data_IF_249549446914
#
_entry.id   IF_249549446914
#
_cell.length_a   1.000
_cell.length_b   1.000
_cell.length_c   1.000
_cell.angle_alpha   90.00
_cell.angle_beta   90.00
_cell.angle_gamma   90.00
#
_symmetry.space_group_name_H-M   'P 1'
#
loop_
_entity.id
_entity.type
_entity.pdbx_description
1 polymer ?
#
# COMPACT_ATOMS: atom_id res chain seq x y z
N UNK A 1 7.54 8.63 8.09
CA UNK A 1 6.71 7.40 7.88
C UNK A 1 5.12 7.80 7.76
N UNK A 2 4.75 8.77 8.97
CA UNK A 2 3.04 9.14 8.83
C UNK A 2 2.25 9.12 7.81
N UNK A 3 2.80 10.14 6.66
CA UNK A 3 1.96 9.96 5.20
C UNK A 3 1.53 8.95 4.78
N UNK A 4 2.13 7.81 4.66
CA UNK A 4 1.79 6.71 3.97
C UNK A 4 0.79 6.01 5.10
N UNK A 5 0.18 6.12 6.13
CA UNK A 5 -0.58 5.66 6.87
C UNK A 5 -2.17 5.72 6.20
N UNK A 6 -2.56 7.37 5.94
CA UNK A 6 -3.40 7.11 5.67
C UNK A 6 -3.90 6.74 4.45
N UNK A 7 -2.99 6.17 3.24
CA UNK A 7 -3.52 5.47 2.47
C UNK A 7 -3.67 3.83 2.89
N UNK A 8 -3.54 3.47 3.93
CA UNK A 8 -3.70 2.20 4.69
C UNK A 8 -5.20 2.78 5.29
N UNK A 9 -5.86 3.78 5.96
CA UNK A 9 -7.11 3.64 6.57
C UNK A 9 -6.79 4.94 7.80
N UNK A 10 -5.25 5.12 8.25
CA UNK A 10 -5.12 5.52 9.70
C UNK A 10 -4.83 7.37 9.48
N UNK A 11 -5.95 7.72 9.07
CA UNK A 11 -5.75 9.28 8.51
C UNK A 11 -6.61 9.88 9.60
N UNK A 12 -7.33 9.45 10.98
CA UNK A 12 -7.96 10.10 11.61
C UNK A 12 -7.21 9.96 12.97
N UNK A 13 -6.13 9.90 13.33
CA UNK A 13 -5.09 9.77 14.42
C UNK A 13 -4.75 11.24 15.22
N UNK A 14 -5.96 11.16 15.89
CA UNK A 14 -5.65 12.32 17.21
C UNK A 14 -4.22 12.95 17.89
N UNK A 15 -3.42 11.65 17.96
CA UNK A 15 -1.97 11.86 18.49
C UNK A 15 -1.12 11.02 18.61
N UNK A 16 0.35 11.16 18.67
CA UNK A 16 1.60 10.74 18.64
C UNK A 16 1.13 9.32 19.89
N UNK A 17 0.40 9.47 21.07
CA UNK A 17 0.53 8.62 21.89
C UNK A 17 -0.76 7.68 21.22
N UNK A 18 -2.09 7.87 20.47
CA UNK A 18 -2.54 7.28 20.05
C UNK A 18 -1.86 6.00 19.37
N UNK A 19 -1.20 6.55 18.06
CA UNK A 19 -0.52 6.05 17.16
C UNK A 19 0.46 5.02 18.22
N UNK A 20 1.21 5.53 18.98
CA UNK A 20 2.04 4.26 19.73
C UNK A 20 1.49 3.35 20.59
N UNK A 21 0.40 3.74 21.03
CA UNK A 21 -1.23 2.68 21.51
C UNK A 21 -1.22 1.41 20.01
N UNK A 22 -1.36 1.93 19.32
CA UNK A 22 -1.84 1.42 17.80
C UNK A 22 -0.50 0.36 17.80
N UNK A 23 0.86 0.68 17.82
CA UNK A 23 1.61 0.25 17.17
C UNK A 23 1.63 -0.95 18.50
N UNK A 24 1.64 -1.05 19.77
CA UNK A 24 2.16 -2.07 20.39
C UNK A 24 0.70 -2.96 20.52
N UNK A 25 0.06 -2.40 20.07
CA UNK A 25 -1.63 -3.02 20.11
C UNK A 25 -1.07 -5.01 18.47
N UNK A 26 -0.74 -3.80 17.39
CA UNK A 26 -0.24 -4.40 15.85
C UNK A 26 0.60 -5.25 16.75
N UNK A 27 1.84 -5.46 17.58
CA UNK A 27 2.86 -6.43 18.02
C UNK A 27 2.33 -7.64 19.13
N UNK A 28 1.54 -6.59 19.65
CA UNK A 28 1.10 -7.79 20.71
C UNK A 28 -0.19 -8.95 20.20
N UNK A 29 -0.42 -8.54 18.96
CA UNK A 29 -1.69 -9.23 18.10
C UNK A 29 -1.14 -9.18 16.95
N UNK A 30 -0.26 -9.68 16.30
CA UNK A 30 0.48 -9.84 14.66
C UNK A 30 -0.51 -10.61 14.79
N UNK A 31 -0.66 -10.86 13.10
CA UNK A 31 -1.44 -11.63 12.39
C UNK A 31 -0.29 -13.03 11.58
N UNK A 32 1.13 -12.26 11.55
CA UNK A 32 2.59 -13.03 11.48
C UNK A 32 3.74 -12.38 11.60
N UNK A 33 4.31 -13.10 11.45
CA UNK A 33 5.72 -12.45 12.03
C UNK A 33 6.92 -13.41 10.71
N UNK A 34 8.18 -12.80 10.79
CA UNK A 34 9.58 -13.61 10.70
C UNK A 34 10.16 -13.44 11.62
N UNK A 35 11.54 -14.18 11.52
CA UNK A 35 12.51 -14.30 12.00
C UNK A 35 13.88 -14.66 11.78
N UNK A 36 14.79 -14.08 12.28
CA UNK A 36 16.60 -14.37 11.56
C UNK A 36 17.23 -14.38 12.81
N UNK A 37 17.89 -15.12 13.33
CA UNK A 37 19.08 -15.21 13.99
C UNK A 37 20.29 -14.46 13.29
N UNK A 38 20.55 -13.21 13.86
CA UNK A 38 21.80 -12.59 13.60
C UNK A 38 23.12 -13.24 13.97
N UNK A 39 23.13 -13.33 15.57
CA UNK A 39 24.05 -13.86 16.17
C UNK A 39 23.06 -15.22 17.54
N UNK A 40 24.58 -14.87 18.32
CA UNK A 40 23.81 -16.08 19.52
C UNK A 40 22.49 -16.19 20.06
N UNK A 41 22.41 -14.31 20.42
CA UNK A 41 21.60 -13.60 21.65
C UNK A 41 20.65 -12.69 20.71
N UNK A 42 20.90 -12.15 19.37
CA UNK A 42 19.79 -11.39 18.89
C UNK A 42 19.27 -12.12 17.65
N UNK A 43 18.01 -11.66 18.01
CA UNK A 43 17.47 -12.11 16.86
C UNK A 43 16.76 -10.76 16.15
N UNK A 44 16.42 -11.02 14.57
CA UNK A 44 15.54 -9.88 14.08
C UNK A 44 14.56 -10.16 13.83
N UNK A 45 13.81 -9.64 14.42
CA UNK A 45 12.12 -10.25 13.78
C UNK A 45 11.29 -8.87 13.04
N UNK A 46 10.52 -9.32 12.19
CA UNK A 46 9.16 -8.21 11.21
C UNK A 46 8.07 -9.12 11.76
N UNK A 47 7.26 -8.24 12.88
CA UNK A 47 5.93 -8.78 13.44
C UNK A 47 4.65 -7.76 12.36
N UNK A 48 4.14 -8.20 11.68
CA UNK A 48 3.27 -7.98 10.63
C UNK A 48 1.25 -8.39 11.19
N UNK A 49 0.88 -7.20 11.45
CA UNK A 49 -0.60 -7.07 11.83
C UNK A 49 -1.24 -6.62 10.47
N UNK A 50 -2.53 -7.70 10.19
CA UNK A 50 -3.54 -6.88 8.71
C UNK A 50 -4.32 -6.41 9.83
N UNK A 51 -5.11 -5.21 8.69
CA UNK A 51 -6.02 -4.13 8.76
C UNK A 51 -7.23 -4.87 8.09
N UNK A 52 -7.19 -4.80 7.20
CA UNK A 52 -7.84 -4.94 5.76
C UNK A 52 -7.19 -6.26 5.04
N UNK A 53 -8.16 -6.53 3.73
CA UNK A 53 -6.92 -7.22 2.63
C UNK A 53 -6.06 -7.54 2.15
N UNK A 54 -5.35 -7.73 2.65
CA UNK A 54 -3.69 -7.27 1.91
C UNK A 54 -3.19 -6.16 2.59
N UNK A 55 -3.38 -5.54 3.06
CA UNK A 55 -3.16 -4.01 4.18
C UNK A 55 -3.35 -4.43 5.57
N UNK A 56 -1.84 -3.66 5.67
CA UNK A 56 -1.48 -3.67 7.38
C UNK A 56 -0.02 -2.67 7.40
N UNK A 57 0.36 -3.27 8.99
CA UNK A 57 1.47 -2.26 9.74
C UNK A 57 2.32 -3.88 10.00
N UNK A 58 3.83 -3.65 9.41
CA UNK A 58 5.25 -4.36 10.05
C UNK A 58 5.67 -3.69 11.15
N UNK A 59 6.02 -3.95 11.74
CA UNK A 59 7.14 -3.29 13.04
C UNK A 59 7.92 -4.47 13.06
N UNK A 60 9.76 -3.70 12.23
CA UNK A 60 10.68 -4.14 12.47
C UNK A 60 11.60 -4.13 13.97
N UNK A 61 12.15 -4.91 14.57
CA UNK A 61 13.00 -4.95 16.00
C UNK A 61 13.86 -6.46 16.00
N UNK A 62 14.18 -6.22 17.63
CA UNK A 62 15.41 -7.00 17.75
C UNK A 62 14.41 -7.60 18.84
N UNK A 63 14.82 -8.96 19.04
CA UNK A 63 14.39 -9.76 20.68
C UNK A 63 16.12 -10.36 20.99
N UNK A 64 16.25 -9.88 22.36
CA UNK A 64 17.33 -10.19 22.79
C UNK A 64 17.05 -11.28 24.11
N UNK A 65 17.83 -12.79 23.85
CA UNK A 65 17.54 -13.41 24.65
C UNK A 65 17.64 -13.36 25.97
N UNK A 66 17.87 -12.27 26.64
CA UNK A 66 17.60 -11.70 28.15
C UNK A 66 16.20 -11.47 28.66
N UNK A 67 15.80 -10.51 27.68
CA UNK A 67 14.12 -9.33 27.58
C UNK A 67 13.07 -10.39 27.11
N UNK A 68 13.46 -11.46 26.06
CA UNK A 68 11.97 -12.13 25.63
C UNK A 68 11.60 -11.54 25.09
N UNK A 69 11.24 -9.90 25.11
CA UNK A 69 10.22 -8.55 24.31
C UNK A 69 10.74 -7.85 23.25
N UNK A 70 10.04 -8.11 22.54
CA UNK A 70 10.38 -7.31 20.80
C UNK A 70 10.79 -5.38 21.07
N UNK A 71 11.97 -5.35 20.79
CA UNK A 71 11.94 -3.95 20.63
C UNK A 71 12.29 -3.26 19.65
N UNK A 72 10.85 -2.90 18.69
CA UNK A 72 10.72 -1.96 17.86
C UNK A 72 11.84 -0.73 17.77
N UNK A 73 12.74 -1.00 16.01
CA UNK A 73 13.22 0.24 15.77
C UNK A 73 12.70 0.82 14.40
N UNK A 74 12.02 0.09 13.70
CA UNK A 74 11.11 0.93 13.32
C UNK A 74 9.47 0.50 12.46
N UNK A 75 8.85 1.36 11.77
CA UNK A 75 7.76 0.52 11.17
C UNK A 75 7.35 0.88 9.95
N UNK A 76 6.46 0.05 8.87
CA UNK A 76 6.30 0.58 7.95
C UNK A 76 4.81 -0.39 7.51
N UNK A 77 3.80 0.67 7.13
CA UNK A 77 2.49 0.33 5.79
C UNK A 77 2.63 -0.65 5.21
N UNK A 78 2.49 -2.18 5.23
CA UNK A 78 2.45 -2.80 3.80
C UNK A 78 1.13 -2.81 3.00
N UNK A 79 1.39 -3.11 1.86
CA UNK A 79 0.55 -4.16 0.90
C UNK A 79 0.48 -5.02 -0.05
N UNK A 80 -0.26 -6.34 0.29
CA UNK A 80 0.28 -7.42 -0.41
C UNK A 80 -0.92 -7.40 -1.86
N UNK A 81 -0.05 -7.01 -3.23
CA UNK A 81 -1.08 -6.98 -4.25
C UNK A 81 -0.88 -8.18 -4.87
N UNK A 82 -2.02 -9.12 -5.75
CA UNK A 82 -1.87 -10.06 -6.76
C UNK A 82 -0.89 -10.41 -7.44
N UNK A 83 -0.55 -9.36 -8.45
CA UNK A 83 0.09 -9.16 -9.31
C UNK A 83 1.81 -8.35 -9.91
N UNK A 84 2.54 -8.55 -10.57
CA UNK A 84 3.70 -8.07 -10.98
C UNK A 84 3.41 -7.38 -12.08
N UNK A 85 4.03 -6.22 -11.68
CA UNK A 85 3.71 -5.33 -12.99
C UNK A 85 4.89 -4.97 -13.58
N UNK A 86 6.11 -5.20 -13.34
CA UNK A 86 7.15 -4.77 -14.14
C UNK A 86 8.24 -6.06 -13.14
N UNK A 87 9.14 -6.01 -14.34
CA UNK A 87 10.45 -6.70 -13.94
C UNK A 87 11.76 -5.64 -14.49
N UNK A 88 12.56 -5.92 -13.13
CA UNK A 88 13.93 -4.64 -13.28
C UNK A 88 15.04 -5.55 -12.57
N UNK A 89 16.30 -4.97 -12.93
CA UNK A 89 17.68 -4.86 -12.12
C UNK A 89 17.77 -3.96 -11.16
N UNK A 90 18.02 -4.45 -9.90
CA UNK A 90 17.30 -2.77 -8.86
C UNK A 90 19.10 -3.02 -7.67
N UNK A 91 19.63 -1.90 -7.70
CA UNK A 91 20.52 -1.83 -6.21
C UNK A 91 19.95 -2.16 -5.19
N UNK A 92 20.10 -2.60 -4.30
CA UNK A 92 19.45 -2.78 -2.65
C UNK A 92 20.59 -2.10 -1.79
N UNK A 93 20.16 -1.37 -0.70
CA UNK A 93 20.80 -0.56 0.13
C UNK A 93 20.15 -0.74 1.69
N UNK A 94 21.05 -0.93 2.55
CA UNK A 94 20.16 -0.59 4.05
C UNK A 94 20.18 0.22 4.04
N UNK A 95 19.10 0.97 4.53
CA UNK A 95 18.60 2.05 5.20
C UNK A 95 19.46 2.00 6.47
N UNK A 96 19.91 3.56 6.38
CA UNK A 96 20.86 3.88 7.39
C UNK A 96 20.15 3.69 8.80
N UNK A 97 20.33 3.48 10.32
CA UNK A 97 20.12 3.09 10.91
C UNK A 97 18.78 2.26 11.47
N UNK A 98 18.60 1.33 10.09
CA UNK A 98 17.03 0.63 10.76
C UNK A 98 17.51 -1.06 9.66
N UNK A 99 16.94 -1.70 10.63
CA UNK A 99 17.29 -2.74 9.87
C UNK A 99 16.50 -3.26 8.14
N UNK A 100 15.65 -2.33 8.02
CA UNK A 100 15.26 -2.12 6.45
C UNK A 100 15.90 -1.89 5.35
N UNK A 101 15.56 -2.17 4.14
CA UNK A 101 16.15 -2.33 3.23
C UNK A 101 15.60 -1.34 1.85
N UNK A 102 15.92 -0.75 1.11
CA UNK A 102 15.52 0.21 -0.24
C UNK A 102 16.02 -0.59 -1.06
N UNK A 103 15.21 -0.56 -2.72
CA UNK A 103 15.40 -0.74 -3.86
C UNK A 103 15.41 0.24 -4.60
N UNK A 104 16.88 0.74 -5.68
CA UNK A 104 16.83 1.29 -6.51
C UNK A 104 16.86 0.78 -7.92
N UNK A 105 16.13 1.67 -8.84
CA UNK A 105 15.90 1.17 -10.09
C UNK A 105 15.65 2.50 -11.06
N UNK A 106 16.20 2.13 -12.29
CA UNK A 106 16.05 3.03 -13.70
C UNK A 106 14.60 2.49 -14.22
N UNK A 107 13.29 3.12 -13.99
CA UNK A 107 11.98 2.52 -14.71
C UNK A 107 12.60 3.40 -16.09
N UNK A 108 12.67 2.57 -17.21
CA UNK A 108 12.60 2.90 -18.62
C UNK A 108 11.41 3.73 -19.18
N UNK A 109 10.21 3.04 -18.78
CA UNK A 109 9.09 3.68 -18.91
C UNK A 109 8.98 4.98 -18.49
N UNK A 110 9.22 5.17 -17.16
CA UNK A 110 8.73 6.71 -16.73
C UNK A 110 10.07 7.71 -16.91
N UNK A 111 11.40 7.06 -17.44
CA UNK A 111 12.52 7.80 -17.64
C UNK A 111 13.23 8.17 -16.50
N UNK A 112 12.85 7.78 -15.72
CA UNK A 112 13.36 8.33 -14.01
C UNK A 112 14.00 6.88 -13.31
N UNK A 113 14.47 7.70 -12.14
CA UNK A 113 14.77 6.37 -11.21
C UNK A 113 13.98 6.43 -10.42
N UNK A 114 13.73 5.28 -9.99
CA UNK A 114 12.13 4.97 -8.82
C UNK A 114 13.63 4.19 -7.39
N UNK A 115 12.72 4.87 -6.02
CA UNK A 115 13.55 4.34 -4.98
C UNK A 115 12.08 3.60 -4.11
N UNK A 116 12.68 2.81 -3.71
CA UNK A 116 11.09 2.16 -2.91
C UNK A 116 11.87 1.16 -1.37
N UNK A 117 10.56 0.76 -0.92
CA UNK A 117 11.33 0.17 0.67
C UNK A 117 10.82 -1.48 0.12
N UNK A 118 11.87 -2.13 0.21
CA UNK A 118 12.13 -3.24 0.14
C UNK A 118 10.44 -4.26 0.90
N UNK A 119 9.65 -4.93 0.16
CA UNK A 119 8.64 -5.98 0.99
C UNK A 119 9.20 -6.94 1.86
N UNK A 120 10.08 -8.06 0.94
CA UNK A 120 10.27 -9.01 1.01
C UNK A 120 11.64 -9.01 1.96
N UNK A 121 12.06 -7.64 2.93
CA UNK A 121 13.22 -7.61 3.12
C UNK A 121 14.11 -8.50 4.10
N UNK A 122 13.17 -9.47 5.04
CA UNK A 122 13.82 -10.48 5.70
C UNK A 122 13.79 -11.66 5.09
N UNK A 123 13.10 -11.93 3.56
CA UNK A 123 13.92 -12.97 2.94
C UNK A 123 15.11 -12.61 2.34
N UNK A 124 15.17 -11.44 1.48
CA UNK A 124 16.42 -11.21 1.08
C UNK A 124 17.86 -11.28 2.19
N UNK A 125 17.91 -11.17 3.22
CA UNK A 125 18.44 -11.22 4.84
C UNK A 125 18.93 -12.67 4.45
N UNK A 126 17.85 -13.46 4.60
CA UNK A 126 17.87 -15.06 4.72
C UNK A 126 18.62 -15.17 3.29
N UNK A 127 18.71 -14.69 2.54
CA UNK A 127 19.02 -15.12 0.72
C UNK A 127 20.28 -15.14 0.92
N UNK A 128 20.56 -13.47 0.88
CA UNK A 128 22.16 -12.50 1.05
C UNK A 128 22.88 -13.12 2.23
N UNK A 129 22.57 -14.01 3.14
CA UNK A 129 23.65 -14.18 4.30
C UNK A 129 23.68 -15.95 3.84
N UNK A 130 23.06 -16.38 2.68
CA UNK A 130 22.89 -17.37 2.23
C UNK A 130 23.91 -17.29 0.96
N UNK A 131 25.00 -17.39 1.00
CA UNK A 131 26.27 -17.36 -0.31
C UNK A 131 25.52 -17.80 -1.57
N UNK A 132 24.78 -17.26 -2.21
CA UNK A 132 24.36 -17.26 -3.55
C UNK A 132 23.99 -15.90 -4.34
N UNK A 133 25.36 -15.80 -5.28
CA UNK A 133 25.22 -14.54 -6.45
C UNK A 133 23.73 -14.24 -7.34
N UNK A 134 23.59 -12.88 -7.89
CA UNK A 134 22.63 -12.36 -8.77
C UNK A 134 21.22 -12.84 -8.27
N UNK A 135 20.10 -11.45 -8.23
CA UNK A 135 19.21 -11.60 -7.70
C UNK A 135 17.79 -10.92 -8.05
N UNK A 136 17.21 -11.29 -9.20
CA UNK A 136 15.99 -11.19 -9.85
C UNK A 136 15.36 -9.91 -8.64
N UNK A 137 14.54 -8.71 -8.44
CA UNK A 137 13.46 -8.32 -7.91
C UNK A 137 12.35 -8.44 -8.41
N UNK A 138 11.14 -8.90 -7.81
CA UNK A 138 10.14 -8.50 -8.16
C UNK A 138 9.13 -6.81 -7.29
N UNK A 139 9.03 -5.96 -8.54
CA UNK A 139 8.31 -4.90 -7.72
C UNK A 139 6.77 -5.44 -7.71
N UNK A 140 6.87 -5.16 -6.36
CA UNK A 140 5.58 -5.79 -6.09
C UNK A 140 5.00 -3.78 -6.09
N UNK A 141 4.00 -3.92 -6.55
CA UNK A 141 3.07 -2.41 -6.70
C UNK A 141 2.97 -1.17 -6.03
N UNK A 142 3.99 -0.11 -6.23
CA UNK A 142 3.93 1.17 -5.75
C UNK A 142 3.11 2.04 -6.91
N UNK A 143 3.17 1.45 -7.98
CA UNK A 143 2.67 2.46 -9.34
C UNK A 143 1.02 2.45 -9.63
N UNK A 144 0.47 1.29 -8.88
CA UNK A 144 -1.05 1.70 -9.45
C UNK A 144 -1.69 2.15 -8.13
N UNK A 145 -1.32 2.05 -7.10
CA UNK A 145 -2.09 2.76 -5.47
C UNK A 145 -2.01 4.14 -5.83
N UNK A 146 -0.99 4.96 -6.48
CA UNK A 146 -1.01 6.74 -6.34
C UNK A 146 -1.92 7.01 -7.62
N UNK A 147 -1.69 6.62 -8.99
CA UNK A 147 -2.57 7.10 -9.83
C UNK A 147 -3.75 6.67 -9.80
N UNK A 148 -4.91 5.45 -9.00
CA UNK A 148 -6.01 5.61 -9.08
C UNK A 148 -6.41 6.18 -7.76
N UNK A 149 -6.00 6.81 -6.75
CA UNK A 149 -6.11 7.60 -5.61
C UNK A 149 -6.16 9.14 -5.99
N UNK A 150 -5.55 9.89 -6.94
CA UNK A 150 -5.54 10.90 -6.79
C UNK A 150 -7.28 11.69 -7.70
N UNK A 151 -7.75 10.30 -8.24
CA UNK A 151 -9.05 10.39 -9.13
C UNK A 151 -10.02 9.98 -7.70
N UNK A 152 -9.94 9.25 -6.86
CA UNK A 152 -11.17 8.78 -5.62
C UNK A 152 -10.88 10.72 -4.81
N UNK A 153 -10.09 11.60 -4.65
CA UNK A 153 -9.46 12.16 -3.74
C UNK A 153 -10.47 13.08 -3.88
N UNK A 154 -10.00 13.50 -5.62
CA UNK A 154 -10.45 15.35 -5.99
C UNK A 154 -12.04 15.30 -6.15
N UNK A 155 -12.96 14.94 -5.52
CA UNK A 155 -13.93 15.59 -5.10
C UNK A 155 -13.85 16.77 -4.74
N UNK A 156 -14.15 17.47 -6.00
CA UNK A 156 -14.05 19.14 -5.79
C UNK A 156 -15.45 19.33 -7.25
N UNK A 157 -16.45 19.91 -6.35
CA UNK A 157 -17.59 20.72 -7.07
C UNK A 157 -16.78 21.63 -7.49
N UNK A 158 -17.38 22.42 -8.57
CA UNK A 158 -17.40 23.38 -9.43
C UNK A 158 -16.09 24.30 -9.86
N UNK A 159 -16.31 24.65 -10.79
CA UNK A 159 -16.13 25.83 -11.85
C UNK A 159 -16.54 25.53 -13.15
N UNK A 160 -17.14 26.25 -14.22
CA UNK A 160 -17.41 26.19 -15.76
C UNK A 160 -16.74 27.03 -16.27
N UNK A 161 -15.96 26.38 -17.57
CA UNK A 161 -15.86 27.44 -18.84
C UNK A 161 -15.90 26.21 -20.17
N UNK A 162 -16.77 26.66 -20.56
CA UNK A 162 -17.07 26.49 -22.37
C UNK A 162 -16.62 25.45 -23.03
N UNK A 163 -17.13 24.55 -23.90
CA UNK A 163 -17.00 23.63 -24.86
C UNK A 163 -17.60 22.57 -25.31
N UNK A 164 -18.80 22.31 -25.99
CA UNK A 164 -19.54 21.57 -26.79
C UNK A 164 -19.23 19.79 -26.51
N UNK A 165 -20.49 19.34 -26.17
CA UNK A 165 -20.99 18.75 -26.95
C UNK A 165 -22.54 18.05 -26.28
N UNK A 166 -23.77 18.05 -27.11
CA UNK A 166 -24.73 17.96 -26.30
C UNK A 166 -24.90 16.52 -26.50
N UNK A 167 -25.55 15.65 -25.69
CA UNK A 167 -25.96 15.02 -25.38
C UNK A 167 -26.88 14.74 -23.72
N UNK A 168 -27.98 15.09 -24.59
CA UNK A 168 -29.45 14.43 -23.15
C UNK A 168 -29.92 13.00 -23.12
N UNK A 169 -29.36 12.63 -21.75
CA UNK A 169 -29.56 11.07 -21.51
C UNK A 169 -31.21 12.19 -20.58
N UNK A 170 -32.05 11.03 -20.82
CA UNK A 170 -33.55 10.76 -20.75
C UNK A 170 -34.05 11.11 -19.03
N UNK A 171 -34.69 12.02 -18.49
CA UNK A 171 -35.66 11.84 -16.95
C UNK A 171 -36.30 10.99 -17.33
N UNK A 172 -36.45 10.17 -16.28
CA UNK A 172 -37.81 9.20 -16.13
C UNK A 172 -38.83 10.33 -15.37
N UNK A 173 -40.23 10.22 -16.29
CA UNK A 173 -41.45 10.61 -15.04
C UNK A 173 -42.17 11.23 -16.44
N UNK A 174 -42.64 10.94 -17.74
CA UNK A 174 -43.43 11.38 -18.73
C UNK A 174 -43.93 9.74 -19.90
N UNK A 175 -44.75 9.26 -19.12
CA UNK A 175 -44.64 7.70 -20.24
C UNK A 175 -45.99 6.98 -19.36
N UNK A 176 -46.64 7.45 -18.31
CA UNK A 176 -48.00 6.59 -18.11
C UNK A 176 -48.70 7.64 -17.79
N UNK A 177 -49.65 7.58 -18.85
CA UNK A 177 -51.05 8.41 -18.88
C UNK A 177 -51.09 8.69 -20.38
N UNK A 178 -51.10 8.22 -21.61
CA UNK A 178 -51.68 7.97 -23.02
C UNK A 178 -52.09 7.08 -23.02
N UNK A 179 -53.27 5.94 -23.18
CA UNK A 179 -53.81 5.08 -23.35
C UNK A 179 -54.86 4.93 -23.41
N UNK A 180 -55.59 6.38 -23.32
CA UNK A 180 -56.99 6.48 -23.56
C UNK A 180 -57.06 7.60 -24.58
N UNK A 181 -57.99 7.53 -25.92
CA UNK A 181 -58.14 8.24 -26.41
C UNK A 181 -57.74 8.33 -28.42
N UNK A 182 -58.33 7.03 -28.78
CA UNK A 182 -58.53 7.05 -30.52
C UNK A 182 -59.91 7.22 -30.76
N UNK A 183 -59.97 8.53 -31.23
CA UNK A 183 -61.50 8.56 -31.69
C UNK A 183 -60.98 8.81 -33.34
N UNK A 184 -62.01 8.15 -34.10
CA UNK A 184 -62.38 8.41 -35.46
C UNK A 184 -61.37 9.95 -35.94
N UNK A 185 -61.29 9.59 -37.54
CA UNK A 185 -62.36 9.42 -38.77
C UNK A 185 -61.82 9.37 -39.89
N UNK A 186 -62.57 8.77 -41.32
CA UNK A 186 -62.37 8.82 -42.50
C UNK A 186 -61.20 7.76 -43.20
N UNK A 187 -61.74 7.49 -44.24
CA UNK A 187 -62.64 7.57 -45.30
C UNK A 187 -62.88 6.63 -45.75
#
# INVERSE_FOLDING_TARGET
>A
MHKYLNAIGFHDIASEREWYQILLESEKKFSGYDRIALDEHTDLCELRREYGNGIGISSCGFIDENDEEFRRECYFPYFSGSGVSSYADIAVEQKASSPTYIGVCEDVKLGCSIIFHIQNGMEYIKRSHSRWSEQKFNLYNLFWACLKWENFASGRKGCRCCGQESERSPQPDDAYERSKGRESRCH
#
